data_IF_061612875095
#
_entry.id   IF_061612875095
#
_cell.length_a   1.000
_cell.length_b   1.000
_cell.length_c   1.000
_cell.angle_alpha   90.00
_cell.angle_beta   90.00
_cell.angle_gamma   90.00
#
_symmetry.space_group_name_H-M   'P 1'
#
loop_
_entity.id
_entity.type
_entity.pdbx_description
1 polymer ?
#
# COMPACT_ATOMS: atom_id res chain seq x y z
N UNK A 1 -34.81 -6.76 -12.96
CA UNK A 1 -33.13 -7.69 -13.03
C UNK A 1 -32.30 -6.55 -13.22
N UNK A 2 -33.25 -5.12 -12.90
CA UNK A 2 -31.84 -3.93 -13.11
C UNK A 2 -30.98 -3.73 -11.24
N UNK A 3 -31.70 -3.81 -10.51
CA UNK A 3 -31.33 -3.39 -9.26
C UNK A 3 -30.05 -4.03 -8.91
N UNK A 4 -29.47 -4.64 -8.64
CA UNK A 4 -28.70 -6.04 -8.48
C UNK A 4 -27.13 -5.42 -9.19
N UNK A 5 -26.90 -4.80 -10.46
CA UNK A 5 -25.84 -4.21 -10.94
C UNK A 5 -25.39 -2.90 -10.51
N UNK A 6 -26.35 -2.41 -10.22
CA UNK A 6 -26.22 -0.87 -9.72
C UNK A 6 -25.04 -0.70 -8.30
N UNK A 7 -25.67 -1.56 -7.24
CA UNK A 7 -24.97 -1.86 -5.85
C UNK A 7 -23.38 -2.61 -5.99
N UNK A 8 -22.99 -3.10 -6.84
CA UNK A 8 -21.75 -3.92 -7.32
C UNK A 8 -21.19 -2.88 -7.69
N UNK A 9 -21.41 -1.96 -8.69
CA UNK A 9 -20.15 -0.70 -9.40
C UNK A 9 -20.24 0.55 -8.01
N UNK A 10 -21.52 0.56 -7.42
CA UNK A 10 -20.96 2.32 -6.12
C UNK A 10 -19.76 1.06 -5.63
N UNK A 11 -20.09 -0.23 -5.05
CA UNK A 11 -19.09 -0.47 -3.75
C UNK A 11 -17.55 -0.28 -4.91
N UNK A 12 -17.24 -0.42 -5.89
CA UNK A 12 -16.40 -0.76 -6.87
C UNK A 12 -15.64 0.52 -7.00
N UNK A 13 -16.59 1.41 -7.02
CA UNK A 13 -15.99 2.48 -7.41
C UNK A 13 -15.53 3.41 -5.97
N UNK A 14 -16.43 3.07 -4.83
CA UNK A 14 -15.78 3.60 -3.36
C UNK A 14 -14.29 2.87 -3.25
N UNK A 15 -14.00 1.61 -3.24
CA UNK A 15 -13.36 0.62 -3.07
C UNK A 15 -11.70 1.66 -3.59
N UNK A 16 -12.34 1.94 -5.01
CA UNK A 16 -10.58 2.34 -5.79
C UNK A 16 -10.33 3.67 -5.43
N UNK A 17 -11.62 4.79 -5.32
CA UNK A 17 -11.06 5.97 -4.36
C UNK A 17 -10.72 6.02 -2.86
N UNK A 18 -11.01 5.16 -2.23
CA UNK A 18 -9.73 4.63 -1.18
C UNK A 18 -8.67 4.13 -1.43
N UNK A 19 -8.49 3.35 -2.43
CA UNK A 19 -7.20 2.99 -2.69
C UNK A 19 -6.13 3.60 -3.39
N UNK A 20 -7.07 4.59 -4.41
CA UNK A 20 -5.99 5.80 -5.01
C UNK A 20 -5.68 6.92 -3.32
N UNK A 21 -6.56 7.71 -2.99
CA UNK A 21 -6.31 8.04 -1.54
C UNK A 21 -5.02 7.65 -0.99
N UNK A 22 -4.73 6.31 -0.42
CA UNK A 22 -3.88 5.64 0.47
C UNK A 22 -2.86 5.45 -0.27
N UNK A 23 -2.52 5.43 -1.64
CA UNK A 23 -1.59 5.49 -2.71
C UNK A 23 -0.66 6.82 -2.45
N UNK A 24 -1.98 7.95 -2.69
CA UNK A 24 -1.52 9.22 -2.29
C UNK A 24 -0.56 9.29 -1.14
N UNK A 25 -0.82 9.19 -0.11
CA UNK A 25 -0.08 9.18 0.97
C UNK A 25 1.05 8.32 1.44
N UNK A 26 0.59 7.29 0.96
CA UNK A 26 2.43 6.04 1.12
C UNK A 26 3.36 6.78 0.04
N UNK A 27 2.75 7.62 -1.39
CA UNK A 27 3.82 8.66 -2.20
C UNK A 27 4.59 9.41 -0.90
N UNK A 28 3.39 9.82 -0.24
CA UNK A 28 3.75 11.17 0.73
C UNK A 28 4.92 11.06 1.17
N UNK A 29 4.79 9.47 2.06
CA UNK A 29 5.61 8.83 3.35
C UNK A 29 6.68 7.45 2.42
N UNK A 30 6.38 7.38 1.71
CA UNK A 30 7.84 6.89 0.67
C UNK A 30 9.16 8.01 0.51
N UNK A 31 8.21 9.24 -0.08
CA UNK A 31 9.35 10.53 -0.22
C UNK A 31 9.97 11.09 1.39
N UNK A 32 9.30 11.45 1.67
CA UNK A 32 9.73 11.63 3.15
C UNK A 32 10.62 10.93 3.82
N UNK A 33 10.16 9.49 3.90
CA UNK A 33 11.45 8.48 4.29
C UNK A 33 12.21 8.13 3.88
N UNK A 34 12.32 8.69 2.02
CA UNK A 34 13.36 8.21 1.07
C UNK A 34 14.85 9.37 1.89
N UNK A 35 13.83 10.76 1.72
CA UNK A 35 14.60 11.85 2.36
C UNK A 35 15.30 11.47 3.63
N UNK A 36 14.68 11.32 4.81
CA UNK A 36 14.56 11.24 6.27
C UNK A 36 16.17 9.93 5.99
N UNK A 37 15.93 8.73 5.49
CA UNK A 37 17.29 7.70 5.60
C UNK A 37 18.64 8.49 4.70
N UNK A 38 18.23 9.13 3.37
CA UNK A 38 19.20 9.52 2.75
C UNK A 38 20.06 10.54 3.31
N UNK A 39 19.15 11.39 4.01
CA UNK A 39 20.10 12.89 4.28
C UNK A 39 19.99 13.27 5.96
N UNK A 40 19.61 12.45 6.44
CA UNK A 40 19.21 12.33 7.88
C UNK A 40 20.11 11.12 8.62
N UNK A 41 20.16 10.00 7.99
CA UNK A 41 20.87 9.10 8.62
C UNK A 41 22.40 8.93 7.69
N UNK A 42 22.20 9.42 6.30
CA UNK A 42 23.58 9.67 5.44
C UNK A 42 23.71 8.00 4.92
N UNK A 43 22.46 7.42 4.44
CA UNK A 43 23.04 6.08 4.15
C UNK A 43 22.91 6.40 2.90
N UNK A 44 23.58 5.84 1.48
CA UNK A 44 23.63 5.99 0.24
C UNK A 44 22.44 5.26 -0.15
N UNK A 45 21.46 5.76 -0.87
CA UNK A 45 20.51 5.12 -1.52
C UNK A 45 20.75 5.20 -3.25
N UNK A 46 20.01 4.67 -3.82
CA UNK A 46 20.14 4.70 -5.38
C UNK A 46 18.74 5.73 -5.88
N UNK A 47 19.06 7.11 -5.18
CA UNK A 47 17.84 8.02 -5.53
C UNK A 47 16.89 8.04 -6.81
N UNK A 48 17.91 8.33 -7.88
CA UNK A 48 17.22 8.18 -9.62
C UNK A 48 16.52 7.01 -9.30
N UNK A 49 16.88 6.13 -9.09
CA UNK A 49 15.78 4.41 -9.43
C UNK A 49 14.80 4.32 -8.32
N UNK A 50 15.01 5.16 -7.15
CA UNK A 50 13.87 4.89 -6.21
C UNK A 50 12.76 6.16 -6.94
N UNK A 51 12.87 7.41 -7.10
CA UNK A 51 12.29 8.32 -7.46
C UNK A 51 11.61 8.31 -8.55
N UNK A 52 12.62 7.45 -9.96
CA UNK A 52 11.67 6.77 -11.10
C UNK A 52 10.56 5.56 -10.70
N UNK A 53 10.55 4.77 -9.16
CA UNK A 53 9.41 4.00 -8.80
C UNK A 53 8.59 4.84 -8.36
N UNK A 54 8.78 6.03 -7.72
CA UNK A 54 7.73 7.19 -7.42
C UNK A 54 7.03 7.69 -7.93
N UNK A 55 7.84 8.41 -9.03
CA UNK A 55 7.06 8.90 -10.05
C UNK A 55 6.15 8.06 -11.13
N UNK A 56 6.72 6.19 -11.67
CA UNK A 56 6.04 5.69 -11.63
C UNK A 56 4.46 5.58 -11.11
N UNK A 57 4.85 5.32 -9.91
CA UNK A 57 3.33 5.31 -8.91
C UNK A 57 2.22 6.31 -9.15
N UNK A 58 2.97 7.16 -9.27
CA UNK A 58 2.15 8.57 -8.84
C UNK A 58 1.77 9.05 -10.19
N UNK A 59 2.33 9.05 -11.25
CA UNK A 59 1.88 8.65 -12.59
C UNK A 59 0.71 7.30 -12.58
N UNK A 60 0.35 6.43 -13.01
CA UNK A 60 -0.30 5.60 -12.44
C UNK A 60 -1.38 5.41 -11.32
N UNK A 61 -1.18 6.31 -10.14
CA UNK A 61 -2.52 6.74 -9.38
C UNK A 61 -3.07 8.01 -9.66
N UNK A 62 -2.35 8.78 -10.85
CA UNK A 62 -3.41 10.09 -11.67
C UNK A 62 -3.70 9.65 -12.63
N UNK A 63 -3.60 8.38 -13.44
CA UNK A 63 -4.03 7.88 -14.49
C UNK A 63 -5.27 7.29 -14.06
N UNK A 64 -5.03 6.50 -12.95
CA UNK A 64 -6.41 5.48 -12.09
C UNK A 64 -6.96 6.78 -11.83
N UNK A 65 -6.89 7.72 -11.51
CA UNK A 65 -7.84 8.89 -10.83
C UNK A 65 -8.73 9.50 -11.95
N UNK A 66 -7.77 9.95 -12.93
CA UNK A 66 -8.70 10.60 -14.15
C UNK A 66 -9.49 9.21 -14.72
N UNK A 67 -9.15 8.26 -15.13
CA UNK A 67 -9.79 6.95 -15.53
C UNK A 67 -11.17 7.21 -14.87
N UNK A 68 -11.29 6.72 -13.39
CA UNK A 68 -12.28 7.10 -12.68
C UNK A 68 -13.75 8.23 -13.13
N UNK A 69 -12.92 9.12 -13.29
CA UNK A 69 -14.01 10.51 -13.14
C UNK A 69 -14.72 10.61 -15.02
N UNK A 70 -14.00 9.33 -15.59
CA UNK A 70 -14.64 9.10 -16.84
C UNK A 70 -15.52 8.16 -16.87
N UNK A 71 -15.27 6.53 -16.07
CA UNK A 71 -15.84 5.90 -16.20
C UNK A 71 -16.21 5.33 -14.53
N UNK A 72 -16.96 4.98 -14.27
CA UNK A 72 -17.70 5.01 -13.05
C UNK A 72 -17.79 3.48 -12.39
N UNK A 73 -17.46 2.40 -13.47
CA UNK A 73 -17.54 1.08 -13.58
C UNK A 73 -15.90 1.00 -12.73
N UNK A 74 -16.03 -0.14 -11.61
CA UNK A 74 -14.50 -0.35 -11.35
C UNK A 74 -14.88 -2.10 -10.97
N UNK A 75 -14.34 -2.65 -11.77
CA UNK A 75 -14.78 -4.34 -11.73
C UNK A 75 -13.62 -4.81 -10.09
N UNK A 76 -13.88 -6.07 -10.11
CA UNK A 76 -12.77 -6.09 -9.05
C UNK A 76 -11.09 -6.86 -9.91
N UNK A 77 -10.99 -6.99 -10.68
CA UNK A 77 -10.29 -7.56 -11.81
C UNK A 77 -9.40 -5.91 -11.84
N UNK A 78 -9.75 -4.79 -11.96
CA UNK A 78 -9.06 -3.56 -11.79
C UNK A 78 -8.32 -3.45 -11.04
N UNK A 79 -9.45 -3.41 -8.86
CA UNK A 79 -8.80 -3.35 -7.57
C UNK A 79 -7.72 -4.27 -8.01
N UNK A 80 -8.18 -5.55 -8.09
CA UNK A 80 -6.89 -6.38 -8.21
C UNK A 80 -5.46 -6.08 -8.99
N UNK A 81 -5.38 -5.60 -10.29
CA UNK A 81 -4.54 -5.06 -11.05
C UNK A 81 -3.92 -3.70 -10.21
N UNK A 82 -4.57 -3.08 -9.66
CA UNK A 82 -4.20 -2.01 -8.76
C UNK A 82 -3.41 -2.35 -7.98
N UNK A 83 -3.72 -3.28 -7.31
CA UNK A 83 -2.90 -3.93 -5.99
C UNK A 83 -1.94 -4.30 -6.06
N UNK A 84 -2.20 -4.99 -7.22
CA UNK A 84 -0.84 -5.74 -7.90
C UNK A 84 0.46 -4.86 -8.26
N UNK A 85 0.14 -3.91 -8.75
CA UNK A 85 0.98 -2.44 -9.13
C UNK A 85 1.36 -2.27 -8.13
N UNK A 86 0.63 -1.71 -6.61
CA UNK A 86 1.01 -1.38 -5.64
C UNK A 86 2.59 -2.11 -4.97
N UNK A 87 1.90 -3.80 -5.21
CA UNK A 87 2.34 -4.89 -4.46
C UNK A 87 4.09 -4.83 -5.07
N UNK A 88 4.07 -4.70 -6.66
CA UNK A 88 5.43 -4.35 -7.32
C UNK A 88 6.22 -3.44 -7.34
N UNK A 89 5.81 -2.17 -6.90
CA UNK A 89 6.52 -1.25 -6.83
C UNK A 89 7.17 -1.09 -5.00
N UNK A 90 5.84 -1.34 -4.09
CA UNK A 90 6.82 -1.71 -2.74
C UNK A 90 7.89 -2.80 -3.09
N UNK A 91 7.36 -4.19 -4.04
CA UNK A 91 8.96 -4.92 -4.11
C UNK A 91 9.63 -3.96 -4.43
N UNK A 92 10.01 -3.15 -5.52
CA UNK A 92 10.62 -2.66 -6.61
C UNK A 92 11.92 -1.77 -5.51
N UNK A 93 10.57 -1.04 -4.80
CA UNK A 93 11.40 -0.09 -3.24
C UNK A 93 12.57 -0.83 -2.21
N UNK A 94 11.48 -1.83 -2.29
CA UNK A 94 12.23 -2.82 -1.16
C UNK A 94 13.96 -3.50 -1.76
N UNK A 95 13.58 -4.04 -2.83
CA UNK A 95 15.12 -4.51 -3.31
C UNK A 95 16.06 -3.50 -3.47
N UNK A 96 15.87 -2.21 -4.01
CA UNK A 96 16.49 -0.92 -3.86
C UNK A 96 17.15 -0.29 -2.50
N UNK A 97 16.19 -0.84 -1.49
CA UNK A 97 16.74 0.08 -0.23
C UNK A 97 16.96 -1.03 0.94
N UNK A 98 17.34 -2.61 0.25
CA UNK A 98 17.99 -3.26 1.55
C UNK A 98 17.32 -4.68 1.27
N UNK A 99 16.43 -4.65 0.75
CA UNK A 99 15.66 -6.09 0.66
C UNK A 99 14.85 -6.59 1.66
N UNK A 100 14.57 -7.58 1.87
CA UNK A 100 13.90 -8.72 2.91
C UNK A 100 14.76 -8.36 4.39
N UNK A 101 16.01 -7.65 4.55
CA UNK A 101 16.43 -6.98 5.67
C UNK A 101 16.13 -4.98 6.27
N UNK A 102 15.38 -4.86 5.18
CA UNK A 102 14.80 -3.96 5.27
C UNK A 102 13.33 -3.65 6.02
N UNK A 103 13.13 -2.79 7.34
CA UNK A 103 11.74 -3.11 8.41
C UNK A 103 10.74 -2.59 7.30
N UNK A 104 10.60 -2.07 6.61
CA UNK A 104 9.55 -1.69 5.56
C UNK A 104 9.00 -3.10 4.89
N UNK A 105 9.47 -4.05 5.01
CA UNK A 105 8.98 -5.27 4.30
C UNK A 105 7.46 -5.70 4.98
N UNK A 106 7.22 -5.52 6.05
CA UNK A 106 5.91 -5.46 6.97
C UNK A 106 5.18 -4.52 6.19
N UNK A 107 5.39 -3.93 5.05
CA UNK A 107 4.44 -3.11 4.81
C UNK A 107 3.58 -4.27 4.09
N UNK A 108 4.03 -5.02 2.87
CA UNK A 108 3.06 -6.14 2.48
C UNK A 108 1.97 -6.53 3.18
N UNK A 109 2.09 -6.89 4.49
CA UNK A 109 0.85 -6.94 5.52
C UNK A 109 -0.20 -5.94 5.33
N UNK A 110 0.09 -4.30 5.06
CA UNK A 110 -1.00 -3.77 4.63
C UNK A 110 -1.75 -4.33 3.34
N UNK A 111 -0.72 -4.37 2.07
CA UNK A 111 -1.89 -5.01 0.79
C UNK A 111 -2.37 -6.17 0.94
N UNK A 112 -1.57 -7.17 2.02
CA UNK A 112 -2.59 -8.20 2.00
C UNK A 112 -4.34 -8.14 2.89
N UNK A 113 -4.10 -7.32 3.58
CA UNK A 113 -4.79 -6.37 4.52
C UNK A 113 -6.22 -5.73 3.36
N UNK A 114 -5.60 -4.56 3.04
CA UNK A 114 -6.12 -4.18 1.59
C UNK A 114 -6.97 -4.83 0.52
N UNK A 115 -6.14 -5.97 0.38
CA UNK A 115 -6.48 -7.41 -0.24
C UNK A 115 -7.64 -8.16 0.32
N UNK A 116 -7.79 -8.12 1.51
CA UNK A 116 -8.61 -8.72 2.39
C UNK A 116 -10.23 -7.73 2.17
N UNK A 117 -9.92 -6.52 2.69
CA UNK A 117 -11.26 -5.91 2.48
C UNK A 117 -11.89 -5.47 1.33
N UNK A 118 -11.20 -5.43 0.35
CA UNK A 118 -11.66 -4.36 -0.89
C UNK A 118 -11.81 -5.78 -2.41
N UNK A 119 -11.46 -6.97 -2.05
CA UNK A 119 -10.98 -7.92 -2.90
C UNK A 119 -11.85 -9.16 -2.86
N UNK A 120 -12.80 -9.66 -4.32
CA UNK A 120 -13.46 -11.45 -3.95
C UNK A 120 -11.88 -12.49 -2.96
N UNK A 121 -12.53 -13.37 -2.66
CA UNK A 121 -11.90 -14.03 -1.75
C UNK A 121 -10.60 -15.00 -2.97
N UNK A 122 -10.63 -14.80 -4.10
CA UNK A 122 -10.06 -15.75 -4.52
C UNK A 122 -8.39 -14.73 -4.75
N UNK A 123 -8.91 -13.32 -5.46
CA UNK A 123 -7.77 -12.19 -5.73
C UNK A 123 -7.23 -12.18 -4.43
N UNK A 124 -7.66 -12.03 -3.36
CA UNK A 124 -7.37 -12.22 -2.09
C UNK A 124 -5.60 -13.06 -1.66
N UNK A 125 -6.29 -14.44 -2.00
CA UNK A 125 -5.44 -15.38 -1.89
C UNK A 125 -4.26 -15.02 -2.78
N UNK A 126 -4.32 -15.00 -3.64
CA UNK A 126 -3.58 -14.65 -4.76
C UNK A 126 -2.47 -13.46 -4.55
N UNK A 127 -3.14 -12.66 -4.11
CA UNK A 127 -2.43 -11.53 -3.50
C UNK A 127 -1.45 -11.84 -2.38
N UNK A 128 -2.02 -12.70 -1.44
CA UNK A 128 -1.34 -13.67 -0.38
C UNK A 128 -0.10 -14.46 -0.71
N UNK A 129 -0.15 -15.18 -1.69
CA UNK A 129 1.12 -15.83 -2.59
C UNK A 129 1.85 -14.98 -3.25
N UNK A 130 1.63 -13.72 -4.39
CA UNK A 130 2.63 -13.11 -4.29
C UNK A 130 3.20 -12.17 -3.62
N UNK A 131 2.72 -11.39 -2.56
CA UNK A 131 3.71 -11.05 -1.58
C UNK A 131 4.29 -11.95 -1.00
N UNK A 132 3.90 -13.31 -0.25
CA UNK A 132 4.76 -14.13 -0.12
C UNK A 132 6.03 -14.55 -1.01
N UNK A 133 5.61 -14.48 -2.47
CA UNK A 133 7.05 -15.08 -2.98
C UNK A 133 7.54 -13.50 -3.35
N UNK A 134 7.24 -12.23 -3.26
CA UNK A 134 7.86 -11.45 -3.62
C UNK A 134 8.77 -11.31 -2.20
N UNK A 135 8.67 -11.72 -1.18
CA UNK A 135 9.52 -11.54 0.42
C UNK A 135 10.47 -12.62 0.20
N UNK A 136 10.13 -13.76 -0.33
CA UNK A 136 11.25 -15.03 -0.60
C UNK A 136 11.88 -14.72 -1.61
N UNK A 137 11.67 -13.62 -2.63
CA UNK A 137 12.66 -13.24 -3.89
C UNK A 137 13.50 -12.13 -3.42
N UNK A 138 12.81 -11.03 -2.32
CA UNK A 138 14.05 -10.48 -2.01
C UNK A 138 14.65 -10.67 -0.73
N UNK A 139 14.81 -12.15 -0.21
CA UNK A 139 15.55 -12.57 0.50
C UNK A 139 16.51 -13.40 -0.06
N UNK A 140 16.57 -13.97 -1.03
CA UNK A 140 17.14 -14.39 -2.04
C UNK A 140 18.00 -13.32 -2.68
N UNK A 141 17.49 -12.58 -3.90
CA UNK A 141 17.85 -11.68 -4.74
C UNK A 141 18.65 -10.41 -4.32
N UNK A 142 17.86 -9.86 -2.95
CA UNK A 142 18.58 -8.61 -2.59
C UNK A 142 19.97 -8.68 -2.06
N UNK A 143 20.90 -7.62 -2.63
CA UNK A 143 21.86 -6.80 -1.83
C UNK A 143 21.40 -6.67 -0.19
N UNK A 144 22.69 -6.96 0.88
CA UNK A 144 22.38 -6.07 1.99
C UNK A 144 22.72 -4.71 1.85
N UNK A 145 22.23 -3.80 2.09
CA UNK A 145 22.62 -2.24 1.74
C UNK A 145 23.78 -2.28 2.86
N UNK A 146 25.09 -1.40 2.59
CA UNK A 146 25.97 -0.74 3.71
C UNK A 146 25.91 -0.28 4.37
N UNK A 147 25.36 -0.35 5.71
CA UNK A 147 24.80 0.44 6.75
C UNK A 147 25.41 0.31 7.89
N UNK A 148 26.28 1.77 8.36
CA UNK A 148 26.87 1.96 9.21
C UNK A 148 27.28 0.65 10.04
N UNK A 149 28.63 -0.12 10.36
CA UNK A 149 28.43 -0.79 11.67
C UNK A 149 27.36 0.03 12.94
N UNK A 150 26.50 -0.04 12.76
CA UNK A 150 25.61 -0.29 14.31
C UNK A 150 26.20 -0.75 15.55
N UNK A 151 27.29 -0.41 16.55
CA UNK A 151 27.59 -1.36 17.82
C UNK A 151 26.22 -1.01 18.51
N UNK A 152 25.17 -0.21 18.43
CA UNK A 152 24.45 0.16 19.25
C UNK A 152 23.18 -1.24 19.15
N UNK A 153 23.09 -1.08 20.84
CA UNK A 153 21.83 -2.32 21.09
C UNK A 153 20.50 -1.91 21.30
N UNK A 154 19.75 -2.12 20.94
CA UNK A 154 18.05 -1.60 21.98
C UNK A 154 17.29 -0.49 20.95
N UNK A 155 17.18 0.47 21.69
CA UNK A 155 16.36 1.70 20.80
C UNK A 155 17.35 2.77 19.92
N UNK A 156 18.51 2.51 20.33
CA UNK A 156 19.02 3.37 19.18
C UNK A 156 20.16 2.85 18.25
N UNK A 157 19.50 1.82 18.09
CA UNK A 157 20.01 1.25 17.20
C UNK A 157 18.78 1.64 15.47
N UNK A 158 19.81 1.85 14.46
CA UNK A 158 19.11 2.33 12.98
C UNK A 158 17.54 1.36 13.07
N UNK A 159 18.09 -0.07 12.31
CA UNK A 159 17.45 -1.08 12.53
C UNK A 159 15.69 -0.98 13.59
N UNK A 160 16.01 -0.84 14.48
CA UNK A 160 14.63 -0.84 15.58
C UNK A 160 14.25 1.37 15.23
N UNK A 161 14.61 1.72 15.44
CA UNK A 161 13.84 2.91 14.90
C UNK A 161 13.41 2.82 13.45
N UNK A 162 14.03 2.05 12.52
CA UNK A 162 13.13 2.15 11.47
C UNK A 162 11.84 1.24 11.69
N UNK A 163 12.10 -0.39 12.37
CA UNK A 163 11.03 -1.02 12.60
C UNK A 163 9.97 -0.45 13.44
N UNK A 164 9.96 0.71 14.31
CA UNK A 164 9.33 1.66 14.94
C UNK A 164 8.55 2.70 14.02
N UNK A 165 8.97 3.22 13.52
CA UNK A 165 8.80 3.41 12.52
C UNK A 165 7.39 3.22 11.64
N UNK A 166 8.30 1.98 10.98
CA UNK A 166 7.50 1.40 10.25
C UNK A 166 5.94 0.74 10.77
N UNK A 167 5.99 0.19 11.79
CA UNK A 167 5.14 -0.28 12.59
C UNK A 167 4.11 0.92 12.70
N UNK A 168 4.30 2.17 13.21
CA UNK A 168 3.76 3.05 13.21
C UNK A 168 2.91 3.64 12.11
N UNK A 169 3.56 3.66 10.96
CA UNK A 169 3.05 4.24 9.83
C UNK A 169 1.94 3.03 9.74
N UNK A 170 2.30 1.42 9.82
CA UNK A 170 1.54 0.61 9.25
C UNK A 170 0.38 0.67 10.01
N UNK A 171 0.78 1.22 11.48
CA UNK A 171 -0.83 0.78 12.64
C UNK A 171 -1.94 2.30 11.71
N UNK A 172 -1.42 3.47 11.70
CA UNK A 172 -1.48 4.32 11.07
C UNK A 172 -2.71 4.54 10.36
N UNK A 173 -1.71 3.76 9.23
CA UNK A 173 -2.85 3.29 7.66
C UNK A 173 -3.82 2.85 8.20
N UNK A 174 -3.85 1.61 8.37
CA UNK A 174 -4.70 0.60 9.07
C UNK A 174 -5.73 1.46 9.41
N UNK A 175 -5.78 1.83 10.89
CA UNK A 175 -6.53 2.47 11.58
C UNK A 175 -7.38 3.93 10.46
N UNK A 176 -6.81 4.61 9.52
CA UNK A 176 -7.35 5.24 8.74
C UNK A 176 -8.27 4.55 7.79
N UNK A 177 -7.86 3.54 7.64
CA UNK A 177 -8.63 2.71 6.19
C UNK A 177 -10.04 1.69 7.36
N UNK A 178 -9.79 1.35 8.30
CA UNK A 178 -11.04 1.01 8.83
C UNK A 178 -11.70 1.78 9.62
N UNK A 179 -11.37 3.33 9.89
CA UNK A 179 -12.35 4.29 9.98
C UNK A 179 -13.13 4.60 8.68
N UNK A 180 -12.51 4.89 7.64
CA UNK A 180 -13.32 5.51 6.32
C UNK A 180 -14.10 3.69 6.12
N UNK A 181 -13.36 2.24 6.29
CA UNK A 181 -14.92 1.80 5.94
C UNK A 181 -16.07 1.55 6.51
N UNK A 182 -15.76 1.68 7.77
CA UNK A 182 -16.92 1.63 8.81
C UNK A 182 -17.88 3.19 8.71
N UNK A 183 -17.17 4.26 8.54
CA UNK A 183 -18.22 5.46 8.47
C UNK A 183 -18.73 5.22 6.86
N UNK A 184 -18.79 4.40 5.91
CA UNK A 184 -19.42 4.71 4.82
C UNK A 184 -20.30 3.12 4.99
N UNK A 185 -19.81 2.19 5.89
CA UNK A 185 -20.87 1.24 6.26
C UNK A 185 -22.20 1.76 7.25
N UNK A 186 -21.57 2.57 8.09
CA UNK A 186 -22.99 3.10 9.20
C UNK A 186 -24.00 4.09 7.76
N UNK A 187 -22.97 5.05 7.47
CA UNK A 187 -23.72 5.78 6.24
C UNK A 187 -25.07 5.18 5.43
N UNK A 188 -24.60 3.86 4.71
CA UNK A 188 -25.53 3.00 4.20
C UNK A 188 -26.83 2.35 4.89
N UNK A 189 -26.10 1.87 5.99
CA UNK A 189 -27.22 1.23 7.07
C UNK A 189 -28.43 2.00 7.79
N UNK A 190 -28.14 3.69 8.03
CA UNK A 190 -28.52 4.40 8.50
C UNK A 190 -29.56 5.16 6.89
N UNK A 191 -29.14 5.43 6.05
CA UNK A 191 -29.77 5.31 4.28
C UNK A 191 -30.83 4.30 4.45
N UNK A 192 -30.38 3.17 4.44
CA UNK A 192 -31.60 1.40 4.70
C UNK A 192 -32.39 2.20 5.66
N UNK A 193 -32.22 2.27 6.75
CA UNK A 193 -33.01 2.75 7.87
C UNK A 193 -34.45 3.32 7.10
N UNK A 194 -34.18 4.49 6.45
CA UNK A 194 -34.89 5.51 6.35
C UNK A 194 -35.52 4.85 5.20
N UNK A 195 -35.22 4.33 4.51
CA UNK A 195 -36.10 4.08 3.08
C UNK A 195 -37.17 2.62 3.57
N UNK A 196 -36.98 2.00 5.21
CA UNK A 196 -37.91 0.86 5.45
C UNK A 196 -39.23 1.62 6.37
N UNK A 197 -38.71 2.99 6.94
CA UNK A 197 -39.87 3.76 7.50
C UNK A 197 -41.22 4.43 6.41
#
# INVERSE_FOLDING_TARGET
>A
MARTTDYGDATGLENMQQLIQLRWMAVVGQVATIAVVHYGFGIRLPLDQMLAVLAFLAAFNAASQLRWRIHRDVSNGELFVALLVDVAMLTAQLYLSGGAANPFVFLYLLQVILGAVLLKAWSTWTIVGITGACVAGLALLSKPLDLPLDHDHGLSSLYVQGLLICFALNAALLVIFIRRISSNLRARDAHLAHLRQ
#
